data_IF_146024100012
#
_entry.id   IF_146024100012
#
_cell.length_a   1.000
_cell.length_b   1.000
_cell.length_c   1.000
_cell.angle_alpha   90.00
_cell.angle_beta   90.00
_cell.angle_gamma   90.00
#
_symmetry.space_group_name_H-M   'P 1'
#
loop_
_entity.id
_entity.type
_entity.pdbx_description
1 polymer ?
#
# COMPACT_ATOMS: atom_id res chain seq x y z
N UNK A 1 -0.31 17.32 13.19
CA UNK A 1 1.11 17.83 12.56
C UNK A 1 2.26 17.86 13.27
N UNK A 2 2.13 18.69 14.57
CA UNK A 2 3.84 18.52 15.32
C UNK A 2 4.48 17.26 15.74
N UNK A 3 3.44 16.68 16.12
CA UNK A 3 3.89 15.25 16.95
C UNK A 3 4.15 14.52 15.88
N UNK A 4 3.95 14.50 14.18
CA UNK A 4 4.07 13.64 13.32
C UNK A 4 5.92 14.08 12.74
N UNK A 5 5.92 15.32 12.95
CA UNK A 5 7.35 16.10 12.91
C UNK A 5 8.50 15.27 13.92
N UNK A 6 7.78 15.33 15.03
CA UNK A 6 8.75 15.09 16.43
C UNK A 6 9.09 12.87 16.05
N UNK A 7 7.98 12.63 15.88
CA UNK A 7 8.27 11.21 15.91
C UNK A 7 8.97 10.55 14.69
N UNK A 8 9.17 11.73 12.92
CA UNK A 8 10.24 11.89 12.63
C UNK A 8 11.21 12.13 12.65
N UNK A 9 11.84 13.07 13.76
CA UNK A 9 13.20 13.40 14.12
C UNK A 9 13.65 12.00 14.98
N UNK A 10 12.52 11.48 16.35
CA UNK A 10 12.97 10.59 16.35
C UNK A 10 13.51 9.59 15.71
N UNK A 11 12.82 9.10 15.12
CA UNK A 11 12.92 7.64 13.92
C UNK A 11 14.34 7.89 13.10
N UNK A 12 14.46 9.37 12.40
CA UNK A 12 15.70 9.34 11.79
C UNK A 12 17.60 8.83 11.77
N UNK A 13 17.76 8.75 13.43
CA UNK A 13 18.99 8.06 13.72
C UNK A 13 18.81 6.18 13.53
N UNK A 14 17.53 6.07 13.52
CA UNK A 14 17.22 4.46 13.15
C UNK A 14 17.42 4.34 11.38
N UNK A 15 17.69 5.17 10.59
CA UNK A 15 17.95 5.10 9.35
C UNK A 15 16.76 3.99 8.61
N UNK A 16 15.78 4.11 9.31
CA UNK A 16 14.26 3.83 8.31
C UNK A 16 13.96 4.18 6.91
N UNK A 17 13.29 3.14 6.03
CA UNK A 17 13.43 3.59 4.69
C UNK A 17 11.92 4.80 4.25
N UNK A 18 11.31 4.83 5.40
CA UNK A 18 10.29 5.56 5.36
C UNK A 18 9.38 5.86 6.37
N UNK A 19 8.96 7.08 6.36
CA UNK A 19 7.57 7.18 7.44
C UNK A 19 6.10 6.88 6.48
N UNK A 20 5.14 6.00 6.71
CA UNK A 20 4.18 6.05 6.63
C UNK A 20 3.11 6.62 6.71
N UNK A 21 1.99 6.96 6.16
CA UNK A 21 0.90 7.74 6.68
C UNK A 21 1.10 8.94 8.21
N UNK A 22 2.26 9.77 7.91
CA UNK A 22 2.25 10.59 9.07
C UNK A 22 0.97 11.25 9.95
N UNK A 23 -0.11 11.71 8.94
CA UNK A 23 -1.01 11.90 9.45
C UNK A 23 -2.70 11.18 8.63
N UNK A 24 -3.74 11.57 9.38
CA UNK A 24 -4.47 11.85 8.53
C UNK A 24 -4.89 11.84 7.26
N UNK A 25 -5.67 11.17 6.42
CA UNK A 25 -6.15 11.07 5.28
C UNK A 25 -6.88 11.90 4.79
N UNK A 26 -6.60 13.17 4.01
CA UNK A 26 -8.01 13.37 3.06
C UNK A 26 -7.40 15.35 3.70
N UNK A 27 -6.27 15.33 4.09
CA UNK A 27 -5.76 17.06 4.18
C UNK A 27 -4.28 17.09 3.33
N UNK A 28 -4.08 16.74 2.33
CA UNK A 28 -3.01 16.87 1.66
C UNK A 28 -2.07 17.85 2.17
N UNK A 29 -2.11 18.93 2.02
CA UNK A 29 -1.69 20.63 2.74
C UNK A 29 -1.05 20.54 4.06
N UNK A 30 -1.84 18.95 4.72
CA UNK A 30 -0.92 18.94 6.25
C UNK A 30 -0.17 18.49 6.07
N UNK A 31 -0.50 16.97 5.23
CA UNK A 31 0.66 16.15 4.95
C UNK A 31 2.15 16.51 4.58
N UNK A 32 1.63 17.40 3.56
CA UNK A 32 2.92 17.98 2.31
C UNK A 32 3.34 18.99 3.70
N UNK A 33 2.77 19.79 4.46
CA UNK A 33 3.34 20.30 5.91
C UNK A 33 4.64 19.20 6.75
N UNK A 34 3.91 18.41 7.04
CA UNK A 34 4.75 17.51 7.67
C UNK A 34 6.07 16.80 6.39
N UNK A 35 5.73 16.53 5.34
CA UNK A 35 6.93 16.18 4.83
C UNK A 35 7.91 16.63 4.55
N UNK A 36 7.85 17.98 4.38
CA UNK A 36 8.88 19.06 4.04
C UNK A 36 9.14 19.51 5.03
N UNK A 37 9.01 18.78 6.64
CA UNK A 37 9.80 19.11 8.06
C UNK A 37 10.14 17.72 8.37
N UNK A 38 10.34 16.86 7.82
CA UNK A 38 10.42 15.49 7.90
C UNK A 38 11.60 15.15 7.75
N UNK A 39 13.02 14.60 8.51
CA UNK A 39 14.42 14.12 8.08
C UNK A 39 13.96 13.01 7.83
N UNK A 40 12.91 11.92 7.96
CA UNK A 40 12.83 10.47 6.89
C UNK A 40 11.81 11.00 6.02
N UNK A 41 12.21 10.06 4.56
CA UNK A 41 11.09 10.41 3.34
C UNK A 41 9.95 9.66 3.88
N UNK A 42 8.91 10.47 3.37
CA UNK A 42 7.52 10.01 3.86
C UNK A 42 6.58 9.30 2.55
N UNK A 43 6.07 8.11 2.81
CA UNK A 43 5.32 7.36 1.96
C UNK A 43 3.66 7.79 2.35
N UNK A 44 2.93 7.61 1.72
CA UNK A 44 1.59 7.83 1.20
C UNK A 44 0.88 7.58 0.06
N UNK A 45 0.17 7.30 0.30
CA UNK A 45 -1.01 6.80 -0.92
C UNK A 45 -2.44 5.99 -0.67
N UNK A 46 -1.99 4.82 0.45
CA UNK A 46 -3.01 3.87 0.57
C UNK A 46 -4.65 4.11 0.31
N UNK A 47 -4.69 5.60 0.78
CA UNK A 47 -6.23 5.91 1.02
C UNK A 47 -6.56 6.86 -0.45
N UNK A 48 -5.62 7.13 -1.34
CA UNK A 48 -5.89 8.30 -2.32
C UNK A 48 -5.73 6.80 -3.59
N UNK A 49 -6.96 7.54 -4.52
CA UNK A 49 -7.82 6.52 -5.12
C UNK A 49 -7.41 6.55 -6.53
N UNK A 50 -7.08 7.47 -7.24
CA UNK A 50 -7.12 8.31 -8.35
C UNK A 50 -5.54 8.95 -8.61
N UNK A 51 -5.40 8.96 -10.06
CA UNK A 51 -4.22 9.82 -10.09
C UNK A 51 -4.31 11.42 -10.19
N UNK A 52 -5.08 11.82 -9.75
CA UNK A 52 -5.64 13.18 -9.26
C UNK A 52 -5.28 13.42 -7.89
N UNK A 53 -5.72 12.45 -7.22
CA UNK A 53 -4.92 12.91 -5.52
C UNK A 53 -4.11 12.52 -5.52
N UNK A 54 -3.38 12.04 -6.54
CA UNK A 54 -1.92 11.80 -6.36
C UNK A 54 -0.86 12.90 -6.67
N UNK A 55 -1.88 13.67 -7.87
CA UNK A 55 -0.83 14.37 -9.13
C UNK A 55 -0.69 15.85 -7.79
N UNK A 56 -1.56 16.79 -6.81
CA UNK A 56 -1.39 17.44 -5.99
C UNK A 56 0.14 17.60 -4.98
N UNK A 57 -0.05 16.02 -4.73
CA UNK A 57 1.34 15.53 -3.54
C UNK A 57 2.67 15.42 -4.50
N UNK A 58 2.13 14.74 -5.78
CA UNK A 58 3.69 14.41 -6.92
C UNK A 58 4.25 16.05 -6.70
N UNK A 59 3.05 17.06 -7.50
CA UNK A 59 3.61 18.66 -8.09
C UNK A 59 3.95 19.33 -6.58
N UNK A 60 3.51 18.62 -5.44
CA UNK A 60 4.36 19.39 -4.29
C UNK A 60 6.23 19.05 -4.01
N UNK A 61 6.50 18.14 -4.28
CA UNK A 61 7.70 17.31 -4.30
C UNK A 61 8.08 16.85 -3.10
N UNK A 62 7.39 17.03 -2.04
CA UNK A 62 7.35 16.47 -0.70
C UNK A 62 7.72 14.83 -0.38
N UNK A 63 6.89 14.43 -1.17
CA UNK A 63 6.96 12.86 -0.59
C UNK A 63 8.00 12.45 -1.19
N UNK A 64 8.39 11.19 -0.98
CA UNK A 64 9.46 10.29 -1.74
C UNK A 64 8.87 9.26 -2.31
N UNK A 65 7.75 8.31 -1.62
CA UNK A 65 7.16 6.92 -2.24
C UNK A 65 5.72 7.46 -2.05
N UNK A 66 5.09 6.78 -3.25
CA UNK A 66 3.58 6.72 -3.74
C UNK A 66 3.15 5.01 -3.05
N UNK A 67 2.22 5.13 -2.56
CA UNK A 67 1.20 3.56 -1.98
C UNK A 67 0.62 3.16 -2.99
N UNK A 68 0.46 3.24 -3.90
CA UNK A 68 -0.96 3.59 -5.19
C UNK A 68 -1.92 1.59 -4.50
N UNK A 69 -3.05 1.21 -4.01
CA UNK A 69 -3.28 0.31 -3.21
C UNK A 69 -4.04 -0.35 -4.78
N UNK A 70 -4.18 -1.36 -5.66
CA UNK A 70 -4.47 -1.59 -6.80
C UNK A 70 -6.44 -1.88 -6.65
N UNK A 71 -6.67 -2.45 -5.77
CA UNK A 71 -7.97 -2.61 -5.01
C UNK A 71 -8.82 -1.40 -4.18
N UNK A 72 -8.29 -0.30 -4.20
CA UNK A 72 -9.14 0.82 -3.86
C UNK A 72 -8.76 1.63 -4.87
N UNK A 73 -7.75 1.55 -5.48
CA UNK A 73 -7.01 2.51 -7.05
C UNK A 73 -7.77 2.02 -8.42
N UNK A 74 -9.12 2.07 -8.35
CA UNK A 74 -9.63 1.76 -10.12
C UNK A 74 -8.90 0.28 -10.62
N UNK A 75 -8.26 -0.49 -9.82
CA UNK A 75 -7.65 -1.43 -10.99
C UNK A 75 -6.07 -1.37 -11.12
N UNK A 76 -5.63 -2.52 -11.79
CA UNK A 76 -4.30 -2.27 -12.17
C UNK A 76 -3.94 -1.02 -13.28
N UNK A 77 -4.79 -0.61 -14.24
CA UNK A 77 -4.69 0.01 -15.40
C UNK A 77 -4.69 1.67 -14.51
N UNK A 78 -5.24 1.91 -13.43
CA UNK A 78 -5.37 3.23 -12.86
C UNK A 78 -4.01 3.10 -11.99
N UNK A 79 -3.19 2.24 -11.38
CA UNK A 79 -2.20 1.99 -10.55
C UNK A 79 -1.57 2.51 -11.65
N UNK A 80 -1.32 1.49 -12.69
CA UNK A 80 0.14 1.60 -13.34
C UNK A 80 0.14 3.19 -14.13
N UNK A 81 -1.21 3.83 -13.83
CA UNK A 81 -0.75 5.37 -14.42
C UNK A 81 -0.30 6.63 -13.39
N UNK A 82 -0.79 6.12 -11.92
CA UNK A 82 0.07 6.79 -10.95
C UNK A 82 1.13 6.40 -10.57
N UNK A 83 1.82 5.04 -10.52
CA UNK A 83 3.14 4.89 -11.15
C UNK A 83 3.98 5.50 -12.24
N UNK A 84 3.02 5.33 -13.84
CA UNK A 84 4.07 6.49 -14.57
C UNK A 84 4.22 8.10 -14.15
N UNK A 85 3.02 8.62 -13.70
CA UNK A 85 3.13 9.90 -13.24
C UNK A 85 3.56 9.84 -12.03
N UNK A 86 4.26 9.02 -10.57
CA UNK A 86 5.26 8.92 -10.18
C UNK A 86 7.00 9.39 -10.51
N UNK A 87 6.90 8.62 -11.57
CA UNK A 87 8.04 8.10 -12.19
C UNK A 87 8.75 9.57 -12.98
N UNK A 88 7.59 10.64 -13.33
CA UNK A 88 7.88 11.76 -13.89
C UNK A 88 8.71 12.95 -12.67
N UNK A 89 8.20 12.57 -11.48
CA UNK A 89 8.58 13.48 -10.36
C UNK A 89 9.67 12.54 -9.58
N UNK A 90 10.42 11.69 -9.93
CA UNK A 90 11.20 11.10 -9.27
C UNK A 90 10.67 10.17 -8.19
N UNK A 91 9.84 10.13 -7.75
CA UNK A 91 9.22 9.20 -6.81
C UNK A 91 9.26 7.98 -6.92
N UNK A 92 9.63 7.47 -5.63
CA UNK A 92 9.76 5.04 -5.60
C UNK A 92 7.69 5.26 -5.56
N UNK A 93 7.92 3.78 -6.36
CA UNK A 93 6.40 3.27 -6.08
C UNK A 93 6.49 1.78 -5.12
N UNK A 94 5.58 1.80 -3.93
CA UNK A 94 5.51 0.93 -3.60
C UNK A 94 3.98 0.54 -3.01
N UNK A 95 3.63 -0.72 -3.82
CA UNK A 95 1.98 -0.38 -3.64
C UNK A 95 1.26 -0.88 -2.04
N UNK A 96 0.34 -0.39 -1.46
CA UNK A 96 -0.44 -0.99 -0.43
C UNK A 96 -1.26 -2.33 -1.07
N UNK A 97 -1.23 -3.49 -0.14
CA UNK A 97 -1.26 -4.85 -0.30
C UNK A 97 -1.80 -5.69 0.64
N UNK A 98 -2.73 -5.13 1.66
CA UNK A 98 -2.80 -5.51 2.81
C UNK A 98 -3.58 -7.25 2.46
N UNK A 99 -3.85 -7.36 1.05
CA UNK A 99 -5.54 -8.43 0.23
C UNK A 99 -4.71 -9.66 -0.20
N UNK A 100 -5.62 -10.17 -0.78
CA UNK A 100 -5.75 -11.92 -0.95
C UNK A 100 -4.92 -11.72 -1.95
N UNK A 101 -4.03 -13.47 -1.94
CA UNK A 101 -3.40 -13.62 -3.17
C UNK A 101 -3.73 -13.18 -4.56
N UNK A 102 -4.75 -12.96 -4.97
CA UNK A 102 -5.34 -12.62 -6.21
C UNK A 102 -4.92 -11.10 -6.52
N UNK A 103 -4.61 -10.08 -5.54
CA UNK A 103 -4.32 -9.04 -5.48
C UNK A 103 -2.80 -8.68 -5.09
N UNK A 104 -2.19 -9.34 -4.32
CA UNK A 104 -1.08 -10.14 -4.53
C UNK A 104 0.03 -10.24 -5.85
N UNK A 105 -0.75 -11.38 -7.11
CA UNK A 105 0.02 -11.48 -8.06
C UNK A 105 -0.29 -10.52 -9.14
N UNK A 106 -1.93 -9.66 -9.29
CA UNK A 106 -2.20 -8.28 -9.48
C UNK A 106 -0.57 -6.98 -9.63
N UNK A 107 -0.40 -7.15 -8.26
CA UNK A 107 0.50 -6.07 -7.93
C UNK A 107 2.14 -6.79 -8.34
N UNK A 108 2.31 -7.52 -8.09
CA UNK A 108 3.58 -8.51 -8.60
C UNK A 108 3.36 -7.53 -10.59
N UNK A 109 2.66 -8.02 -10.94
CA UNK A 109 2.44 -7.77 -12.36
C UNK A 109 2.94 -6.42 -12.71
N UNK A 110 2.18 -5.73 -11.57
CA UNK A 110 2.24 -3.68 -11.72
C UNK A 110 3.61 -3.62 -11.40
N UNK A 111 4.15 -4.53 -10.43
CA UNK A 111 5.88 -4.09 -10.17
C UNK A 111 7.21 -4.43 -11.33
N UNK A 112 6.69 -5.77 -11.56
CA UNK A 112 7.60 -5.87 -13.04
C UNK A 112 7.33 -5.37 -14.01
N UNK A 113 6.40 -4.23 -14.11
CA UNK A 113 6.14 -3.13 -15.56
C UNK A 113 6.79 -1.70 -14.68
N UNK A 114 6.57 -1.49 -13.76
CA UNK A 114 7.19 -0.36 -13.09
C UNK A 114 8.50 0.07 -12.76
N UNK A 115 8.98 0.97 -13.57
CA UNK A 115 10.74 1.21 -13.36
C UNK A 115 11.26 1.62 -12.35
N UNK A 116 10.34 2.65 -11.45
CA UNK A 116 10.62 3.20 -10.19
C UNK A 116 10.08 2.20 -9.26
N UNK A 117 9.55 1.28 -9.35
CA UNK A 117 8.82 0.10 -8.17
C UNK A 117 10.50 -0.09 -6.61
N UNK A 118 10.31 0.21 -5.84
CA UNK A 118 10.52 0.19 -4.88
C UNK A 118 10.79 -0.98 -3.50
N UNK A 119 9.18 -1.54 -3.60
CA UNK A 119 8.87 -3.14 -2.22
C UNK A 119 7.53 -3.05 -2.88
N UNK A 120 7.12 -4.18 -2.32
CA UNK A 120 5.91 -4.78 -2.57
C UNK A 120 5.19 -5.13 -1.45
N UNK A 121 4.61 -3.92 -0.70
CA UNK A 121 3.42 -4.72 0.55
C UNK A 121 3.58 -6.10 0.39
N UNK A 122 3.36 -7.39 1.61
CA UNK A 122 2.45 -8.15 1.39
C UNK A 122 2.34 -9.34 2.71
N UNK A 123 1.06 -9.40 2.88
CA UNK A 123 0.72 -10.16 4.31
C UNK A 123 1.34 -11.25 4.23
N UNK A 124 2.11 -12.22 5.28
CA UNK A 124 2.15 -12.88 5.08
C UNK A 124 1.45 -14.35 6.30
N UNK A 125 0.76 -13.31 6.98
CA UNK A 125 0.40 -14.00 8.09
C UNK A 125 -0.77 -14.89 7.51
N UNK A 126 -1.05 -16.47 8.25
CA UNK A 126 -1.81 -17.16 7.46
C UNK A 126 -3.23 -17.23 7.79
N UNK A 127 -4.09 -17.08 6.11
CA UNK A 127 -5.75 -16.71 6.93
C UNK A 127 -5.80 -17.46 5.67
N UNK A 128 -6.42 -19.07 6.20
CA UNK A 128 -6.91 -19.97 5.53
C UNK A 128 -7.56 -19.96 4.81
N UNK A 129 -8.95 -18.87 4.23
CA UNK A 129 -9.49 -18.91 3.54
C UNK A 129 -9.01 -18.75 2.20
N UNK A 130 -7.84 -17.43 1.90
CA UNK A 130 -6.97 -17.11 0.87
C UNK A 130 -5.94 -18.20 0.57
N UNK A 131 -5.86 -18.78 1.62
CA UNK A 131 -4.91 -19.99 0.87
C UNK A 131 -5.57 -21.63 0.10
N UNK A 132 -7.23 -21.33 0.51
CA UNK A 132 -7.84 -22.58 0.58
C UNK A 132 -8.60 -22.08 -0.63
N UNK A 133 -8.89 -20.56 -0.94
CA UNK A 133 -9.88 -20.50 -2.40
C UNK A 133 -8.86 -19.92 -3.65
N UNK A 134 -7.59 -19.33 -3.26
CA UNK A 134 -6.48 -18.71 -4.41
C UNK A 134 -5.75 -20.07 -4.57
N UNK A 135 -5.75 -20.56 -6.02
CA UNK A 135 -4.88 -21.66 -6.32
C UNK A 135 -3.60 -21.24 -7.26
N UNK A 136 -2.75 -22.03 -7.15
CA UNK A 136 -1.43 -21.15 -7.59
C UNK A 136 -1.00 -20.20 -7.31
N UNK A 137 -1.35 -19.64 -5.47
CA UNK A 137 -0.47 -18.57 -5.28
C UNK A 137 1.03 -18.59 -5.31
N UNK A 138 1.71 -17.48 -5.77
CA UNK A 138 3.04 -16.94 -5.67
C UNK A 138 3.53 -17.17 -4.78
N UNK A 139 4.92 -17.78 -4.27
CA UNK A 139 5.64 -18.52 -3.40
C UNK A 139 6.82 -17.31 -2.85
N UNK A 140 7.02 -17.15 -1.61
CA UNK A 140 7.80 -15.70 -1.36
C UNK A 140 9.38 -16.63 -1.21
N UNK A 141 10.67 -16.53 -1.64
CA UNK A 141 11.48 -17.19 -1.15
C UNK A 141 12.20 -16.65 0.02
N UNK A 142 13.50 -17.68 0.32
CA UNK A 142 14.03 -17.65 1.68
C UNK A 142 14.47 -15.69 2.08
N UNK A 143 14.58 -15.32 0.79
CA UNK A 143 15.63 -13.94 0.83
C UNK A 143 14.41 -12.85 0.77
N UNK A 144 13.22 -13.13 0.37
CA UNK A 144 12.34 -12.35 0.53
C UNK A 144 11.46 -12.12 -0.74
N UNK A 145 11.59 -12.61 -2.18
CA UNK A 145 11.84 -12.33 -3.44
C UNK A 145 10.22 -13.09 -3.72
N UNK A 146 9.23 -12.40 -4.86
CA UNK A 146 8.11 -12.96 -5.43
C UNK A 146 9.14 -13.85 -7.24
N UNK A 147 8.88 -14.95 -7.51
CA UNK A 147 9.07 -15.18 -9.40
C UNK A 147 7.36 -14.75 -9.87
N UNK A 148 7.82 -13.92 -10.49
CA UNK A 148 6.56 -13.78 -11.22
C UNK A 148 5.97 -15.00 -11.98
N UNK A 149 4.89 -14.82 -11.60
CA UNK A 149 3.60 -15.69 -12.28
C UNK A 149 3.87 -15.96 -13.88
N UNK A 150 3.66 -16.68 -14.51
CA UNK A 150 4.13 -16.84 -16.03
C UNK A 150 3.06 -17.49 -16.59
N UNK A 151 1.88 -18.00 -15.92
CA UNK A 151 0.51 -18.27 -16.79
C UNK A 151 -0.42 -17.40 -17.12
N UNK A 152 -1.00 -17.23 -18.27
CA UNK A 152 -1.52 -16.23 -18.80
C UNK A 152 -2.90 -15.17 -17.49
N UNK A 153 -2.75 -14.64 -17.41
CA UNK A 153 -3.42 -13.55 -16.88
C UNK A 153 -3.21 -13.53 -15.42
N UNK A 154 -3.58 -13.43 -14.31
CA UNK A 154 -2.79 -13.35 -13.45
C UNK A 154 -2.13 -14.21 -12.59
N UNK A 155 -2.14 -15.61 -13.37
CA UNK A 155 -1.30 -16.45 -13.21
C UNK A 155 -1.84 -17.23 -11.88
N UNK A 156 -3.32 -16.78 -10.81
CA UNK A 156 -3.41 -17.32 -10.58
C UNK A 156 -5.18 -18.16 -10.49
N UNK A 157 -5.78 -19.10 -10.07
CA UNK A 157 -7.33 -19.24 -10.18
C UNK A 157 -8.12 -19.53 -9.15
N UNK A 158 -9.19 -19.51 -8.92
CA UNK A 158 -10.33 -19.91 -7.80
C UNK A 158 -10.88 -20.78 -7.59
N UNK A 159 -11.39 -21.26 -6.72
CA UNK A 159 -12.05 -22.18 -6.19
C UNK A 159 -12.93 -22.31 -5.08
N UNK A 160 -14.06 -22.04 -6.11
CA UNK A 160 -15.41 -21.36 -5.58
C UNK A 160 -16.24 -22.06 -4.61
N UNK A 161 -15.99 -23.77 -4.52
CA UNK A 161 -16.35 -24.92 -3.75
C UNK A 161 -15.76 -24.11 -2.44
N UNK A 162 -14.28 -24.39 -2.24
CA UNK A 162 -13.90 -23.94 -1.29
C UNK A 162 -14.28 -22.93 -0.88
N UNK A 163 -14.53 -21.81 -1.54
CA UNK A 163 -15.17 -20.42 -1.04
C UNK A 163 -16.56 -20.50 -0.05
N UNK A 164 -17.34 -21.31 -0.69
CA UNK A 164 -18.41 -21.79 -0.08
C UNK A 164 -18.45 -22.08 1.65
N UNK A 165 -17.08 -22.72 2.15
CA UNK A 165 -16.77 -23.23 3.46
C UNK A 165 -16.63 -21.97 4.39
N UNK A 166 -16.00 -20.84 3.81
CA UNK A 166 -15.74 -19.43 4.02
C UNK A 166 -16.77 -18.25 4.24
N UNK A 167 -17.91 -18.34 4.32
CA UNK A 167 -19.51 -17.48 4.61
C UNK A 167 -18.57 -15.96 4.86
N UNK A 168 -18.93 -14.59 4.61
CA UNK A 168 -18.33 -13.14 4.68
C UNK A 168 -18.59 -13.51 5.73
N UNK A 169 -17.93 -12.34 7.09
CA UNK A 169 -18.00 -11.65 7.94
C UNK A 169 -18.03 -10.85 7.89
N UNK A 170 -19.25 -10.52 8.25
CA UNK A 170 -20.03 -9.28 8.72
C UNK A 170 -18.97 -8.38 10.21
N UNK A 171 -18.12 -7.48 9.55
CA UNK A 171 -17.61 -6.81 11.08
C UNK A 171 -17.33 -5.19 9.93
N UNK A 172 -17.17 -4.36 11.38
CA UNK A 172 -16.36 -3.21 10.92
C UNK A 172 -15.02 -3.07 11.63
N UNK A 173 -14.00 -2.14 11.07
CA UNK A 173 -12.68 -2.04 11.67
C UNK A 173 -12.88 -1.40 13.20
N UNK A 174 -11.81 -2.32 13.66
CA UNK A 174 -11.93 -1.85 15.23
C UNK A 174 -12.55 -0.06 15.70
N UNK A 175 -13.30 0.46 16.42
CA UNK A 175 -13.28 1.49 16.93
C UNK A 175 -11.96 1.64 17.74
N UNK A 176 -11.24 2.82 18.04
CA UNK A 176 -9.94 2.96 18.73
C UNK A 176 -11.06 4.26 19.55
N UNK A 177 -10.03 3.97 20.73
CA UNK A 177 -10.79 5.12 21.68
C UNK A 177 -9.74 5.83 22.57
N UNK A 178 -9.44 6.86 22.71
CA UNK A 178 -8.79 7.66 23.96
C UNK A 178 -8.93 7.40 25.18
N UNK A 179 -8.15 6.95 26.39
CA UNK A 179 -8.44 7.37 27.65
C UNK A 179 -9.87 7.71 28.15
N UNK A 180 -10.24 9.09 27.79
CA UNK A 180 -10.77 9.94 28.06
C UNK A 180 -12.75 9.26 27.39
N UNK A 181 -12.49 8.26 26.62
CA UNK A 181 -13.68 7.61 25.85
C UNK A 181 -13.94 8.59 24.55
N UNK A 182 -13.09 9.63 23.99
CA UNK A 182 -12.78 10.31 22.79
C UNK A 182 -13.09 9.38 21.33
N UNK A 183 -13.57 9.32 20.24
CA UNK A 183 -13.33 8.47 19.22
C UNK A 183 -11.85 8.78 18.69
N UNK A 184 -10.97 7.79 18.74
CA UNK A 184 -9.32 7.70 18.26
C UNK A 184 -9.47 7.05 16.63
N UNK A 185 -8.76 8.01 16.06
CA UNK A 185 -8.05 7.40 14.59
C UNK A 185 -7.84 6.37 14.73
N UNK A 186 -8.32 5.15 13.68
CA UNK A 186 -7.53 3.99 13.28
C UNK A 186 -6.99 4.03 11.91
#
# INVERSE_FOLDING_TARGET
PPVAVRAAAALAPLGITFLEEPCLPGNDPALIRIARKSPVPIAVGERHYTRRDFAELLASRAIAVVQPDIIQSAGIAEARRIAALAEMHFVSVAPHNPWSWVNTTASLHLDAVTPNFLMQEVITDPEPWNDAVVRQPPAMDAEGFFALPRAAGLGVTLDLEAAKRFPPVVGRPPALWHDEGAVADW
#
